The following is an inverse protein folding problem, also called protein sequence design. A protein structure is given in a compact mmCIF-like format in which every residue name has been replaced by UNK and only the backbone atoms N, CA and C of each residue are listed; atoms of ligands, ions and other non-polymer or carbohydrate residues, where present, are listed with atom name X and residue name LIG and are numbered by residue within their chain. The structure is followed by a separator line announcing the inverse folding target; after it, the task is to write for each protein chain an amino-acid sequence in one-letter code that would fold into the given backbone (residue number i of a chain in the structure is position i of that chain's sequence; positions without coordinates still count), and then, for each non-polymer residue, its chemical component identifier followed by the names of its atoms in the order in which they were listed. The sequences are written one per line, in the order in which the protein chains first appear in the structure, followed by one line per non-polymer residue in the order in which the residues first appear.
data_IF_646438579797
#
_entry.id   IF_646438579797
#
_cell.length_a   1.000
_cell.length_b   1.000
_cell.length_c   1.000
_cell.angle_alpha   90.00
_cell.angle_beta   90.00
_cell.angle_gamma   90.00
#
_symmetry.space_group_name_H-M   'P 1'
#
loop_
_entity.id
_entity.type
_entity.pdbx_description
1 polymer ?
#
# COMPACT_ATOMS: atom_id res chain seq x y z
N UNK A 1 5.59 -2.31 -3.59
CA UNK A 1 4.45 -2.44 -3.29
C UNK A 1 3.14 -2.77 -2.09
N UNK A 2 2.25 -1.28 -2.11
CA UNK A 2 1.22 -2.11 -1.19
C UNK A 2 -0.23 -2.04 -1.73
N UNK A 3 -0.56 -3.04 -1.68
CA UNK A 3 -1.78 -3.42 -2.53
C UNK A 3 -3.14 -3.96 -1.17
N UNK A 4 -4.45 -3.84 -1.71
CA UNK A 4 -5.46 -3.88 -0.89
C UNK A 4 -6.29 -4.47 -1.40
N UNK A 5 -7.06 -5.93 -0.95
CA UNK A 5 -8.59 -6.37 -1.34
C UNK A 5 -9.53 -6.35 -0.01
N UNK A 6 -10.34 -6.75 -0.88
CA UNK A 6 -11.62 -6.96 0.87
C UNK A 6 -12.62 -7.71 -0.12
N UNK A 7 -12.96 -8.80 0.98
CA UNK A 7 -14.11 -10.01 0.94
C UNK A 7 -14.86 -9.95 2.22
N UNK A 8 -15.80 -11.00 1.98
CA UNK A 8 -16.94 -11.19 3.06
C UNK A 8 -16.31 -12.38 3.59
N UNK A 9 -16.13 -11.90 5.37
CA UNK A 9 -15.92 -12.94 5.84
C UNK A 9 -17.12 -13.58 7.04
N UNK A 10 -17.59 -14.78 6.00
CA UNK A 10 -18.54 -15.82 6.53
C UNK A 10 -19.69 -15.45 6.13
N UNK A 11 -20.51 -13.55 5.85
CA UNK A 11 -21.16 -13.14 5.28
C UNK A 11 -21.54 -12.20 4.61
N UNK A 12 -22.34 -11.70 3.98
CA UNK A 12 -22.46 -10.41 3.39
C UNK A 12 -21.93 -9.11 4.18
N UNK A 13 -22.72 -9.14 5.21
CA UNK A 13 -22.57 -8.09 5.95
C UNK A 13 -21.15 -7.71 7.06
N UNK A 14 -20.27 -8.95 7.00
CA UNK A 14 -18.76 -8.46 7.49
C UNK A 14 -17.71 -8.29 6.42
N UNK A 15 -17.77 -7.29 5.83
CA UNK A 15 -16.55 -6.77 4.74
C UNK A 15 -15.62 -6.80 5.94
N UNK A 16 -14.46 -7.49 5.31
CA UNK A 16 -13.27 -7.42 5.63
C UNK A 16 -11.89 -6.98 4.68
N UNK A 17 -10.67 -6.26 4.70
CA UNK A 17 -9.73 -5.49 4.34
C UNK A 17 -8.82 -6.59 4.54
N UNK A 18 -8.34 -7.43 2.93
CA UNK A 18 -6.97 -7.27 3.16
C UNK A 18 -6.36 -6.98 2.54
N UNK A 19 -4.46 -7.04 3.19
CA UNK A 19 -3.84 -5.71 3.18
C UNK A 19 -2.70 -6.64 2.91
N UNK A 20 -1.82 -5.85 1.79
CA UNK A 20 -0.57 -7.27 1.77
C UNK A 20 0.83 -5.61 1.40
N UNK A 21 1.87 -5.81 1.79
CA UNK A 21 3.24 -5.42 1.34
C UNK A 21 3.86 -6.03 0.73
N UNK A 22 4.31 -6.09 -0.34
CA UNK A 22 5.12 -6.99 -1.21
C UNK A 22 6.46 -6.12 -2.11
N UNK A 23 7.41 -6.75 -1.18
CA UNK A 23 8.70 -6.25 -2.33
C UNK A 23 8.93 -6.75 -3.18
N UNK A 24 9.27 -6.38 -4.43
CA UNK A 24 8.76 -6.35 -5.66
C UNK A 24 10.46 -7.76 -6.46
N UNK A 25 11.78 -7.03 -5.89
CA UNK A 25 12.16 -7.72 -6.50
C UNK A 25 12.80 -8.79 -6.21
N UNK A 26 12.78 -9.11 -4.95
CA UNK A 26 12.89 -10.53 -4.17
C UNK A 26 11.76 -11.30 -4.12
N UNK A 27 10.48 -10.34 -4.72
CA UNK A 27 8.93 -11.69 -4.53
C UNK A 27 8.62 -11.80 -2.82
N UNK A 28 9.14 -11.00 -1.91
CA UNK A 28 8.71 -10.98 -0.64
C UNK A 28 7.61 -10.41 -0.18
N UNK A 29 7.03 -11.30 0.48
CA UNK A 29 5.87 -11.02 1.42
C UNK A 29 6.31 -10.41 2.95
N UNK A 30 6.22 -8.52 2.74
CA UNK A 30 7.17 -8.36 3.92
C UNK A 30 5.80 -8.16 4.79
N UNK A 31 4.39 -8.26 4.44
CA UNK A 31 3.40 -8.10 5.60
C UNK A 31 1.64 -8.37 5.21
N UNK A 32 1.27 -8.97 5.82
CA UNK A 32 -0.19 -9.55 5.64
C UNK A 32 -1.01 -8.99 7.28
N UNK A 33 -1.84 -8.13 6.50
CA UNK A 33 -2.90 -7.49 7.79
C UNK A 33 -4.58 -7.75 7.46
N UNK A 34 -5.34 -8.31 8.43
CA UNK A 34 -6.80 -7.85 8.21
C UNK A 34 -7.61 -6.63 8.74
N UNK A 35 -8.70 -6.11 8.33
CA UNK A 35 -9.20 -5.00 9.26
C UNK A 35 -9.75 -4.04 8.37
N UNK A 36 -10.19 -2.51 8.69
CA UNK A 36 -10.91 -1.56 7.97
C UNK A 36 -10.23 -1.04 7.47
N UNK A 37 -10.60 -0.16 6.27
CA UNK A 37 -10.00 0.75 5.15
C UNK A 37 -9.99 1.92 5.97
N UNK A 38 -9.53 2.52 6.82
CA UNK A 38 -8.85 3.31 7.95
C UNK A 38 -7.45 4.22 7.90
N UNK A 39 -7.05 5.55 7.66
CA UNK A 39 -6.51 5.67 7.96
C UNK A 39 -5.40 6.03 8.90
N UNK A 40 -5.84 5.30 9.89
CA UNK A 40 -5.48 4.78 11.23
C UNK A 40 -4.65 3.37 10.70
N UNK A 41 -5.46 2.20 9.43
CA UNK A 41 -5.15 1.20 9.55
C UNK A 41 -3.77 1.70 8.73
N UNK A 42 -3.90 2.27 7.76
CA UNK A 42 -2.46 2.98 6.61
C UNK A 42 -1.53 2.74 6.85
N UNK A 43 -1.73 3.84 8.08
CA UNK A 43 -0.42 4.72 9.20
C UNK A 43 0.02 3.07 9.82
N UNK A 44 -0.91 2.32 10.45
CA UNK A 44 -0.29 1.63 11.47
C UNK A 44 1.03 0.28 10.28
N UNK A 45 0.20 0.25 9.09
CA UNK A 45 1.40 -0.96 8.26
C UNK A 45 2.51 0.22 7.31
N UNK A 46 2.40 1.31 7.02
CA UNK A 46 3.51 2.15 6.97
C UNK A 46 4.32 1.98 7.97
N UNK A 47 4.27 2.04 9.49
CA UNK A 47 4.95 1.72 10.06
C UNK A 47 5.69 0.72 10.30
N UNK A 48 5.03 -0.47 10.28
CA UNK A 48 5.47 -1.77 10.00
C UNK A 48 6.42 -2.02 8.74
N UNK A 49 6.22 -1.85 7.69
CA UNK A 49 6.79 -1.67 6.61
C UNK A 49 8.44 -0.53 7.21
N UNK A 50 7.88 0.55 7.41
CA UNK A 50 9.13 1.19 8.21
C UNK A 50 10.20 0.52 8.82
N UNK A 51 9.52 0.03 10.04
CA UNK A 51 10.56 -0.92 10.37
C UNK A 51 11.29 -2.20 10.28
N UNK A 52 11.08 -2.91 9.05
CA UNK A 52 11.50 -3.72 8.42
C UNK A 52 12.41 -3.28 7.30
N UNK A 53 11.90 -1.83 6.41
CA UNK A 53 12.79 -1.28 5.80
C UNK A 53 14.40 -0.73 6.29
N UNK A 54 14.34 0.02 7.60
CA UNK A 54 15.19 0.88 8.53
C UNK A 54 16.23 -0.15 8.94
N UNK A 55 15.61 -1.74 9.11
CA UNK A 55 16.33 -2.93 9.40
C UNK A 55 17.77 -3.32 8.14
N UNK A 56 17.76 -2.58 6.92
CA UNK A 56 18.43 -2.91 5.76
C UNK A 56 19.31 -1.78 5.22
N UNK A 57 20.39 -1.66 5.01
CA UNK A 57 21.43 -0.98 4.31
C UNK A 57 20.76 -0.49 3.14
N UNK A 58 20.26 0.83 2.78
CA UNK A 58 19.91 1.00 1.26
C UNK A 58 21.37 1.96 0.62
N UNK A 59 21.57 1.80 -0.53
CA UNK A 59 22.01 3.25 -1.27
C UNK A 59 20.70 3.71 -2.09
N UNK A 60 19.93 3.25 -2.28
CA UNK A 60 18.72 3.85 -3.48
C UNK A 60 17.46 3.88 -2.19
N UNK A 61 16.62 5.44 -3.11
CA UNK A 61 15.49 5.83 -2.51
C UNK A 61 13.94 4.70 -2.55
N UNK A 62 13.24 4.66 -1.69
CA UNK A 62 12.44 3.26 -1.69
C UNK A 62 11.46 3.59 -2.14
N UNK A 63 11.15 2.80 -3.73
CA UNK A 63 9.71 3.01 -4.44
C UNK A 63 8.76 2.42 -3.85
N UNK A 64 7.79 3.35 -3.39
CA UNK A 64 6.49 2.54 -2.82
C UNK A 64 5.37 3.35 -4.40
N UNK A 65 4.68 1.92 -4.28
CA UNK A 65 3.72 1.92 -5.15
C UNK A 65 2.83 1.27 -4.56
N UNK A 66 1.09 2.11 -4.87
CA UNK A 66 0.14 1.90 -3.94
C UNK A 66 -0.90 1.98 -5.12
N UNK A 67 -2.66 1.69 -5.21
CA UNK A 67 -3.62 1.74 -5.34
C UNK A 67 -4.74 2.34 -4.82
N UNK A 68 -5.14 3.64 -5.43
CA UNK A 68 -6.63 4.67 -5.36
C UNK A 68 -6.29 4.93 -4.14
N UNK A 69 -5.33 4.89 -3.19
CA UNK A 69 -6.45 5.41 -1.09
C UNK A 69 -4.74 6.37 -1.29
N UNK A 70 -5.70 7.49 -0.77
CA UNK A 70 -4.79 9.03 -1.00
C UNK A 70 -4.33 9.05 1.11
N UNK A 71 -5.18 8.17 1.74
CA UNK A 71 -4.55 7.59 2.98
C UNK A 71 -2.92 6.72 3.10
N UNK A 72 -2.30 6.79 2.02
CA UNK A 72 -0.71 5.91 2.10
C UNK A 72 -0.20 7.26 1.73
N UNK A 73 -0.45 8.15 1.66
CA UNK A 73 0.14 9.24 0.82
C UNK A 73 0.90 9.91 2.52
N UNK A 74 -0.12 10.40 2.98
CA UNK A 74 -0.77 10.98 4.44
C UNK A 74 0.41 10.39 5.01
N UNK A 75 0.29 8.90 5.48
CA UNK A 75 0.98 7.89 6.23
C UNK A 75 2.17 7.36 5.88
N UNK A 76 2.61 7.86 4.36
CA UNK A 76 3.91 7.65 3.83
C UNK A 76 4.81 9.17 4.83
N UNK A 77 4.15 10.00 4.45
CA UNK A 77 4.51 11.52 4.87
C UNK A 77 4.97 11.60 6.45
N UNK A 78 4.01 10.80 6.82
CA UNK A 78 4.20 11.06 8.91
C UNK A 78 4.98 9.78 9.03
N UNK A 79 5.64 8.75 8.36
CA UNK A 79 6.35 7.78 8.91
C UNK A 79 7.76 7.48 8.34
N UNK A 80 8.07 8.26 7.14
CA UNK A 80 8.85 7.65 6.22
C UNK A 80 9.95 9.40 6.59
N UNK A 81 9.81 9.48 7.38
CA UNK A 81 10.72 10.64 8.00
C UNK A 81 12.10 11.09 7.81
N UNK A 82 12.98 9.50 7.83
CA UNK A 82 14.38 9.08 7.79
C UNK A 82 14.88 8.22 6.51
N UNK A 83 13.24 8.15 5.79
CA UNK A 83 14.02 6.97 4.74
C UNK A 83 13.21 8.04 3.62
N UNK A 84 14.79 7.75 2.46
CA UNK A 84 14.17 8.16 0.95
C UNK A 84 13.19 7.52 0.68
N UNK A 85 12.02 8.01 -0.36
CA UNK A 85 11.37 7.28 -0.83
C UNK A 85 10.47 8.26 -2.14
N UNK A 86 10.01 7.51 -3.23
CA UNK A 86 9.50 8.28 -4.29
C UNK A 86 7.91 7.76 -4.32
N UNK A 87 6.76 8.08 -3.56
CA UNK A 87 5.58 7.95 -3.96
C UNK A 87 4.83 7.79 -5.58
N UNK A 88 4.35 6.37 -5.88
CA UNK A 88 3.61 6.60 -7.30
C UNK A 88 2.47 5.40 -7.03
N UNK A 89 1.49 6.29 -7.51
CA UNK A 89 -0.24 5.52 -7.26
C UNK A 89 -0.25 5.13 -8.64
N UNK A 90 -0.52 3.98 -8.63
CA UNK A 90 -1.50 3.62 -9.41
C UNK A 90 -2.90 4.04 -9.81
N UNK A 91 -3.27 4.90 -10.79
CA UNK A 91 -4.76 4.74 -11.11
C UNK A 91 -5.35 3.94 -12.30
N UNK A 92 -6.32 3.19 -11.50
CA UNK A 92 -6.94 1.96 -12.80
C UNK A 92 -8.16 2.41 -12.77
N UNK A 93 -8.51 2.75 -14.61
CA UNK A 93 -9.83 2.63 -14.74
C UNK A 93 -10.34 1.34 -15.66
N UNK A 94 -11.71 2.16 -15.31
CA UNK A 94 -12.82 0.54 -15.46
C UNK A 94 -13.60 0.94 -16.28
N UNK A 95 -14.45 0.56 -17.02
CA UNK A 95 -15.32 0.42 -18.24
C UNK A 95 -16.12 -1.18 -17.63
N UNK A 96 -17.35 -0.96 -17.61
CA UNK A 96 -18.00 -2.55 -17.20
C UNK A 96 -17.39 -3.73 -16.69
N UNK A 97 -16.59 -3.01 -15.12
CA UNK A 97 -15.73 -4.10 -15.00
C UNK A 97 -14.63 -4.23 -15.18
N UNK A 98 -14.18 -4.23 -16.66
CA UNK A 98 -13.36 -4.14 -17.01
C UNK A 98 -11.98 -3.59 -16.82
N UNK A 99 -10.61 -3.71 -16.54
CA UNK A 99 -9.33 -2.63 -16.92
C UNK A 99 -9.36 -2.14 -18.34
N UNK A 100 -9.58 -0.82 -18.34
CA UNK A 100 -9.01 -0.19 -19.81
C UNK A 100 -8.14 0.38 -19.87
N UNK A 101 -7.12 1.19 -18.47
CA UNK A 101 -6.60 2.00 -18.37
C UNK A 101 -5.51 1.75 -16.84
N UNK A 102 -4.41 1.70 -17.36
CA UNK A 102 -3.30 1.80 -16.24
C UNK A 102 -2.33 2.53 -16.46
N UNK A 103 -2.12 3.77 -15.78
CA UNK A 103 -1.23 4.95 -15.57
C UNK A 103 -0.58 5.30 -14.30
N UNK A 104 0.80 5.44 -13.89
CA UNK A 104 1.28 5.62 -13.29
C UNK A 104 1.34 7.32 -12.86
N UNK A 105 0.81 7.81 -11.72
CA UNK A 105 0.66 9.12 -11.23
C UNK A 105 1.16 9.28 -10.02
N UNK A 106 2.00 10.78 -9.86
CA UNK A 106 2.54 11.69 -8.62
C UNK A 106 0.99 11.37 -8.09
N UNK A 107 1.21 10.82 -6.59
CA UNK A 107 -0.03 11.24 -5.52
C UNK A 107 -0.53 12.23 -5.25
N UNK A 108 -1.57 12.97 -6.03
CA UNK A 108 -2.64 14.24 -5.57
C UNK A 108 -2.73 14.10 -3.97
#
# INVERSE_FOLDING_TARGET
MVDELWSFLKNKNSQLWVFIGFEVDSRFWMNFELGSRTTHTATKRVMRINHYLSKLSRINPVKVTTDKLAAYKNALQSVFTEIDYVYLQIVKKRIKMRLVTVKKGVGA
#
